data_IF_572324061000
#
_entry.id   IF_572324061000
#
_cell.length_a   1.000
_cell.length_b   1.000
_cell.length_c   1.000
_cell.angle_alpha   90.00
_cell.angle_beta   90.00
_cell.angle_gamma   90.00
#
_symmetry.space_group_name_H-M   'P 1'
#
loop_
_entity.id
_entity.type
_entity.pdbx_description
1 polymer ?
#
# COMPACT_ATOMS: atom_id res chain seq x y z
N UNK A 1 -31.24 21.31 17.14
CA UNK A 1 -31.15 19.69 17.05
C UNK A 1 -30.35 19.69 15.36
N UNK A 2 -28.54 19.86 15.37
CA UNK A 2 -27.78 19.74 14.72
C UNK A 2 -28.38 18.63 13.68
N UNK A 3 -28.55 18.35 12.51
CA UNK A 3 -28.07 16.66 11.86
C UNK A 3 -26.92 16.08 11.92
N UNK A 4 -27.31 14.63 12.10
CA UNK A 4 -25.90 14.17 12.38
C UNK A 4 -25.55 14.01 10.51
N UNK A 5 -24.67 14.34 10.64
CA UNK A 5 -23.67 14.41 9.54
C UNK A 5 -22.87 13.38 9.55
N UNK A 6 -23.34 12.55 7.91
CA UNK A 6 -23.17 10.77 8.04
C UNK A 6 -24.14 10.06 8.24
N UNK A 7 -24.03 8.66 8.11
CA UNK A 7 -24.67 7.90 8.38
C UNK A 7 -24.22 6.57 9.31
N UNK A 8 -24.57 6.46 10.86
CA UNK A 8 -24.15 5.46 11.87
C UNK A 8 -24.13 4.05 10.90
N UNK A 9 -23.21 2.80 11.16
CA UNK A 9 -23.46 1.96 10.35
C UNK A 9 -22.46 1.03 10.60
N UNK A 10 -21.92 0.28 10.36
CA UNK A 10 -20.92 -1.35 10.58
C UNK A 10 -21.26 -2.22 11.62
N UNK A 11 -20.98 -2.81 12.20
CA UNK A 11 -20.99 -3.94 13.40
C UNK A 11 -21.02 -3.16 14.78
N UNK A 12 -21.46 -4.11 15.62
CA UNK A 12 -21.56 -3.35 17.28
C UNK A 12 -19.64 -3.46 17.73
N UNK A 13 -18.87 -4.45 17.41
CA UNK A 13 -17.48 -4.69 17.35
C UNK A 13 -16.66 -3.41 16.29
N UNK A 14 -17.37 -3.41 15.01
CA UNK A 14 -16.83 -2.25 13.79
C UNK A 14 -17.39 -1.06 13.89
N UNK A 15 -17.91 0.11 14.70
CA UNK A 15 -19.24 0.70 14.05
C UNK A 15 -18.07 1.71 12.83
N UNK A 16 -18.82 2.39 12.08
CA UNK A 16 -18.39 3.69 11.49
C UNK A 16 -19.58 4.66 10.66
N UNK A 17 -18.85 5.72 10.05
CA UNK A 17 -20.07 6.42 9.67
C UNK A 17 -19.53 6.66 8.19
N UNK A 18 -20.61 6.22 7.53
CA UNK A 18 -20.81 6.08 6.32
C UNK A 18 -21.14 7.63 5.36
N UNK A 19 -20.73 8.23 4.69
CA UNK A 19 -20.99 9.05 3.92
C UNK A 19 -21.06 9.01 2.46
N UNK A 20 -22.22 9.94 1.83
CA UNK A 20 -23.02 9.76 0.37
C UNK A 20 -22.03 10.12 -0.96
N UNK A 21 -20.96 10.94 -0.13
CA UNK A 21 -19.69 11.80 -0.99
C UNK A 21 -19.05 12.44 -0.71
N UNK A 22 -18.50 13.05 -1.08
CA UNK A 22 -17.20 14.23 -0.34
C UNK A 22 -17.73 15.60 0.28
N UNK A 23 -18.66 15.69 -0.61
CA UNK A 23 -19.32 16.93 -0.11
C UNK A 23 -19.47 16.68 1.35
N UNK A 24 -20.58 15.78 2.04
CA UNK A 24 -21.09 15.45 2.96
C UNK A 24 -20.03 15.17 4.19
N UNK A 25 -18.55 14.41 3.75
CA UNK A 25 -17.24 14.27 4.22
C UNK A 25 -16.91 15.33 4.76
N UNK A 26 -16.80 16.50 3.88
CA UNK A 26 -15.88 17.81 4.17
C UNK A 26 -17.18 18.58 5.13
N UNK A 27 -18.51 18.59 4.89
CA UNK A 27 -19.49 19.11 6.00
C UNK A 27 -19.17 18.29 7.52
N UNK A 28 -19.01 17.24 7.20
CA UNK A 28 -18.16 17.03 8.39
C UNK A 28 -16.55 16.97 9.32
N UNK A 29 -15.93 17.29 8.47
CA UNK A 29 -14.64 17.80 8.80
C UNK A 29 -14.53 19.14 9.12
N UNK A 30 -15.54 20.01 8.25
CA UNK A 30 -15.35 21.40 8.73
C UNK A 30 -16.35 21.80 9.96
N UNK A 31 -17.39 20.57 10.65
CA UNK A 31 -17.92 20.84 12.01
C UNK A 31 -16.91 19.74 13.23
N UNK A 32 -16.34 19.11 12.75
CA UNK A 32 -15.57 18.50 14.14
C UNK A 32 -14.14 18.44 13.80
N UNK A 33 -12.88 18.78 12.60
CA UNK A 33 -12.05 18.60 12.47
C UNK A 33 -10.97 19.33 13.68
N UNK A 34 -11.43 19.87 14.51
CA UNK A 34 -11.02 20.55 15.39
C UNK A 34 -11.11 19.80 16.77
N UNK A 35 -11.98 18.98 17.15
CA UNK A 35 -12.48 18.86 18.32
C UNK A 35 -11.97 17.08 18.13
N UNK A 36 -12.75 16.24 17.55
CA UNK A 36 -12.55 14.99 17.10
C UNK A 36 -11.37 14.39 16.51
N UNK A 37 -10.87 13.35 17.80
CA UNK A 37 -9.26 13.09 17.40
C UNK A 37 -9.17 11.35 16.92
N UNK A 38 -10.34 11.25 16.36
CA UNK A 38 -10.52 10.31 14.91
C UNK A 38 -11.65 10.06 14.49
N UNK A 39 -11.82 9.30 13.49
CA UNK A 39 -13.07 8.95 12.48
C UNK A 39 -13.00 7.77 12.11
N UNK A 40 -14.16 6.88 12.54
CA UNK A 40 -14.16 5.54 11.62
C UNK A 40 -14.66 5.60 10.59
N UNK A 41 -14.35 6.06 9.28
CA UNK A 41 -15.44 5.98 8.35
C UNK A 41 -15.61 4.44 7.62
N UNK A 42 -17.12 4.12 7.11
CA UNK A 42 -17.64 2.80 6.55
C UNK A 42 -17.02 3.65 4.91
N UNK A 43 -16.69 2.54 4.62
CA UNK A 43 -16.42 2.58 3.05
C UNK A 43 -16.85 1.20 2.24
N UNK A 44 -17.80 1.45 1.15
CA UNK A 44 -18.38 0.48 0.15
C UNK A 44 -17.50 -0.02 -0.06
N UNK A 45 -17.54 -1.77 -0.89
CA UNK A 45 -16.28 -2.10 -1.90
C UNK A 45 -16.88 -2.10 -3.37
N UNK A 46 -15.97 -2.06 -4.33
CA UNK A 46 -16.28 -1.67 -5.35
C UNK A 46 -17.63 -2.56 -6.34
N UNK A 47 -17.82 -3.56 -5.83
CA UNK A 47 -19.07 -4.65 -6.14
C UNK A 47 -20.30 -4.06 -5.68
N UNK A 48 -20.57 -3.15 -5.01
CA UNK A 48 -21.90 -2.39 -3.98
C UNK A 48 -22.45 -1.05 -4.76
N UNK A 49 -22.90 -1.43 -5.68
CA UNK A 49 -23.71 0.06 -6.49
C UNK A 49 -24.18 0.74 -5.62
N UNK A 50 -24.02 2.27 -5.98
CA UNK A 50 -24.24 3.48 -5.47
C UNK A 50 -23.36 3.82 -4.04
N UNK A 51 -22.49 3.28 -3.84
CA UNK A 51 -21.40 2.72 -3.21
C UNK A 51 -21.25 4.27 -2.12
N UNK A 52 -21.43 5.49 -2.82
CA UNK A 52 -21.32 6.76 -1.84
C UNK A 52 -19.71 7.39 -1.70
N UNK A 53 -19.83 7.86 -1.06
CA UNK A 53 -18.00 7.97 -1.14
C UNK A 53 -16.78 6.76 -1.17
N UNK A 54 -15.82 7.50 -1.85
CA UNK A 54 -14.55 6.49 -2.32
C UNK A 54 -13.31 6.75 -1.23
N UNK A 55 -12.53 6.05 -1.23
CA UNK A 55 -11.26 6.03 -0.46
C UNK A 55 -10.35 7.74 -1.10
N UNK A 56 -10.38 7.48 -2.81
CA UNK A 56 -9.88 8.33 -3.36
C UNK A 56 -10.26 10.06 -3.12
N UNK A 57 -11.53 10.02 -2.92
CA UNK A 57 -12.50 11.58 -2.75
C UNK A 57 -12.22 11.82 -1.84
N UNK A 58 -12.30 10.94 -0.46
CA UNK A 58 -11.74 11.57 0.91
C UNK A 58 -10.83 11.60 1.02
N UNK A 59 -9.79 10.99 0.56
CA UNK A 59 -8.36 11.82 0.36
C UNK A 59 -8.63 12.95 0.05
N UNK A 60 -8.54 13.44 -0.65
CA UNK A 60 -8.26 15.46 -0.79
C UNK A 60 -8.91 16.14 0.12
N UNK A 61 -10.66 15.73 0.92
CA UNK A 61 -11.07 16.51 1.71
C UNK A 61 -10.13 16.51 3.20
N UNK A 62 -10.01 15.43 3.50
CA UNK A 62 -9.02 15.06 4.91
C UNK A 62 -7.82 15.80 4.31
N UNK A 63 -7.23 15.67 3.25
CA UNK A 63 -5.73 16.97 4.02
C UNK A 63 -6.05 18.52 3.43
N UNK A 64 -7.31 19.07 3.12
CA UNK A 64 -7.76 20.37 3.30
C UNK A 64 -7.78 20.81 4.94
N UNK A 65 -8.13 19.41 5.65
CA UNK A 65 -8.03 20.27 7.06
C UNK A 65 -7.24 19.53 8.04
N UNK A 66 -5.92 18.84 7.43
CA UNK A 66 -4.76 18.30 8.08
C UNK A 66 -5.08 17.24 8.32
N UNK A 67 -5.88 15.63 8.39
CA UNK A 67 -5.81 15.06 8.41
C UNK A 67 -5.72 13.58 7.15
N UNK A 68 -5.45 12.50 8.02
CA UNK A 68 -4.99 11.15 7.37
C UNK A 68 -5.49 10.18 7.32
N UNK A 69 -5.60 9.05 7.02
CA UNK A 69 -6.20 7.61 6.93
C UNK A 69 -4.86 7.27 7.76
N UNK A 70 -5.34 5.81 8.14
CA UNK A 70 -4.04 5.39 8.77
C UNK A 70 -4.56 3.38 8.26
N UNK A 71 -4.97 2.93 9.20
CA UNK A 71 -5.89 2.03 9.54
C UNK A 71 -7.09 1.25 8.54
N UNK A 72 -7.02 -0.04 8.01
CA UNK A 72 -8.20 -0.28 7.22
C UNK A 72 -8.87 -1.86 7.82
N UNK A 73 -9.98 -1.95 8.35
CA UNK A 73 -10.00 -2.71 8.68
C UNK A 73 -11.68 -3.65 7.85
N UNK A 74 -11.51 -5.01 7.94
CA UNK A 74 -13.15 -5.62 6.99
C UNK A 74 -14.15 -5.67 8.34
N UNK A 75 -15.31 -5.03 7.93
CA UNK A 75 -16.24 -4.81 8.52
C UNK A 75 -16.99 -6.16 8.15
N UNK A 76 -17.57 -6.61 7.08
CA UNK A 76 -17.97 -7.40 5.99
C UNK A 76 -17.74 -7.89 4.55
N UNK A 77 -18.46 -8.95 4.14
CA UNK A 77 -18.41 -8.76 3.09
C UNK A 77 -18.64 -7.67 1.87
N UNK A 78 -18.91 -6.49 2.36
CA UNK A 78 -19.63 -5.61 1.34
C UNK A 78 -18.82 -4.34 1.80
N UNK A 79 -18.49 -4.28 2.94
CA UNK A 79 -17.79 -3.23 3.24
C UNK A 79 -16.42 -3.20 4.57
N UNK A 80 -15.78 -1.93 3.99
CA UNK A 80 -14.47 -1.89 4.97
C UNK A 80 -14.93 -0.36 6.01
N UNK A 81 -13.87 -0.66 6.95
CA UNK A 81 -13.67 0.58 7.84
C UNK A 81 -12.75 1.23 7.66
N UNK A 82 -12.06 2.32 7.55
CA UNK A 82 -10.93 3.31 7.36
C UNK A 82 -10.90 4.30 8.26
N UNK A 83 -9.67 3.73 9.47
CA UNK A 83 -9.21 5.05 10.24
C UNK A 83 -8.84 6.56 9.96
N UNK A 84 -9.19 7.58 10.73
CA UNK A 84 -8.92 9.17 9.62
C UNK A 84 -8.60 9.51 11.45
N UNK A 85 -7.24 10.34 11.21
CA UNK A 85 -6.90 10.72 11.99
C UNK A 85 -5.99 12.33 12.01
N UNK A 86 -6.18 13.23 12.82
CA UNK A 86 -5.47 14.12 12.44
C UNK A 86 -4.04 14.55 12.21
N UNK A 87 -3.12 14.62 11.43
CA UNK A 87 -1.75 14.42 11.27
C UNK A 87 -0.84 15.18 12.05
N UNK A 88 -0.12 14.33 12.84
CA UNK A 88 0.77 14.22 13.91
C UNK A 88 2.03 15.35 13.14
N UNK A 89 2.70 16.00 13.68
CA UNK A 89 4.21 16.87 13.03
C UNK A 89 4.79 15.67 13.11
N UNK A 90 5.67 14.48 13.26
CA UNK A 90 6.10 13.10 13.25
C UNK A 90 5.42 12.59 12.34
N UNK A 91 4.29 13.13 11.73
CA UNK A 91 3.63 12.10 10.15
C UNK A 91 4.59 12.34 8.79
N UNK A 92 4.41 11.21 8.26
CA UNK A 92 5.11 11.24 6.88
C UNK A 92 4.31 11.78 5.75
N UNK A 93 5.07 12.05 4.49
CA UNK A 93 4.19 12.89 3.77
C UNK A 93 4.45 11.90 2.64
N UNK A 94 3.76 11.38 1.78
CA UNK A 94 3.73 10.77 0.86
C UNK A 94 4.24 11.94 -0.48
N UNK A 95 4.81 11.21 -1.79
CA UNK A 95 5.04 12.49 -2.59
C UNK A 95 3.35 12.65 -3.53
N UNK A 96 2.71 11.78 -3.20
CA UNK A 96 1.85 11.92 -4.28
C UNK A 96 0.38 12.47 -3.02
N UNK A 97 0.59 12.75 -1.81
CA UNK A 97 -0.22 13.65 -0.68
C UNK A 97 0.32 15.19 -0.74
N UNK A 98 1.77 15.16 -1.16
CA UNK A 98 2.64 16.85 -1.49
C UNK A 98 1.69 17.24 -2.62
N UNK A 99 1.93 15.96 -3.70
CA UNK A 99 1.12 16.62 -5.40
C UNK A 99 0.00 17.15 -4.94
N UNK A 100 -1.08 16.34 -4.38
CA UNK A 100 -2.41 16.83 -3.59
C UNK A 100 -2.71 18.24 -3.25
N UNK A 101 -1.91 18.22 -2.16
CA UNK A 101 -1.60 19.43 -1.44
C UNK A 101 -1.23 20.78 -2.39
N UNK A 102 -0.35 20.72 -2.77
CA UNK A 102 -0.44 21.72 -3.59
C UNK A 102 -0.88 21.98 -4.65
N UNK A 103 -2.00 21.00 -4.90
CA UNK A 103 -3.65 21.01 -6.05
C UNK A 103 -4.12 21.72 -5.56
N UNK A 104 -4.40 21.70 -4.34
CA UNK A 104 -5.49 21.51 -3.93
C UNK A 104 -5.29 23.38 -3.17
N UNK A 105 -4.02 24.10 -2.87
CA UNK A 105 -3.70 24.88 -2.42
C UNK A 105 -4.17 25.94 -4.23
N UNK A 106 -3.14 25.74 -5.05
CA UNK A 106 -4.16 26.38 -6.46
C UNK A 106 -5.29 26.70 -6.42
N UNK A 107 -6.28 25.54 -6.03
CA UNK A 107 -7.18 25.73 -6.23
C UNK A 107 -8.15 26.61 -5.11
N UNK A 108 -7.53 26.41 -4.14
CA UNK A 108 -7.66 27.85 -2.86
C UNK A 108 -8.89 26.68 -2.27
N UNK A 109 -8.61 25.56 -2.06
CA UNK A 109 -9.41 24.83 -0.62
C UNK A 109 -8.52 24.46 0.31
N UNK A 110 -7.60 24.52 0.56
CA UNK A 110 -7.30 24.63 1.91
C UNK A 110 -7.53 25.20 2.81
N UNK A 111 -7.65 24.71 3.91
CA UNK A 111 -8.20 25.14 5.82
C UNK A 111 -7.35 25.24 5.98
N UNK A 112 -6.93 26.30 7.16
CA UNK A 112 -6.14 26.81 8.00
C UNK A 112 -5.43 25.58 9.00
N UNK A 113 -5.72 24.74 9.24
CA UNK A 113 -5.87 23.54 9.85
C UNK A 113 -5.12 22.69 9.19
N UNK A 114 -5.13 22.50 8.01
CA UNK A 114 -4.60 21.58 6.49
C UNK A 114 -3.53 22.86 6.44
N UNK A 115 -3.31 23.50 5.72
CA UNK A 115 -1.86 24.69 5.99
C UNK A 115 -1.19 24.22 6.43
N UNK A 116 -1.40 24.56 7.99
CA UNK A 116 -0.52 24.70 9.02
C UNK A 116 0.01 22.85 9.63
N UNK A 117 -0.90 21.85 9.48
CA UNK A 117 -0.18 20.61 9.12
C UNK A 117 0.80 20.27 7.61
N UNK A 118 0.51 20.97 6.65
CA UNK A 118 1.72 20.83 5.76
C UNK A 118 2.83 21.29 6.33
N UNK A 119 3.17 22.66 7.09
CA UNK A 119 3.81 23.65 7.32
C UNK A 119 4.68 23.14 8.15
N UNK A 120 4.27 22.23 8.59
CA UNK A 120 5.16 21.43 10.19
C UNK A 120 5.54 20.29 9.41
N UNK A 121 5.40 19.89 8.11
CA UNK A 121 5.88 18.67 7.61
C UNK A 121 7.76 18.95 8.05
N UNK A 122 8.35 17.56 7.90
CA UNK A 122 9.98 17.42 7.55
C UNK A 122 10.60 16.70 6.26
N UNK A 123 11.60 17.79 5.69
CA UNK A 123 11.92 16.96 4.75
C UNK A 123 12.74 15.67 4.97
N UNK A 124 12.79 15.35 6.12
CA UNK A 124 13.43 13.90 6.15
C UNK A 124 12.31 12.60 6.47
N UNK A 125 10.63 13.05 6.55
CA UNK A 125 9.96 12.44 6.82
C UNK A 125 9.25 12.71 5.21
N UNK A 126 9.20 13.63 3.90
CA UNK A 126 8.62 13.80 2.95
C UNK A 126 9.39 12.87 1.74
N UNK A 127 8.06 12.12 1.10
CA UNK A 127 8.41 11.57 -0.15
C UNK A 127 9.40 10.28 0.24
N UNK A 128 8.97 9.43 1.48
CA UNK A 128 9.93 8.52 2.12
C UNK A 128 9.23 7.30 2.07
N UNK A 129 7.86 7.31 1.15
CA UNK A 129 7.05 6.13 0.47
C UNK A 129 7.92 5.19 -0.23
N UNK A 130 8.56 4.32 -0.22
CA UNK A 130 9.81 3.25 -0.54
C UNK A 130 8.38 2.28 -1.84
N UNK A 131 7.12 2.83 -1.32
CA UNK A 131 5.86 2.66 -2.77
C UNK A 131 5.88 3.43 -3.81
N UNK A 132 5.78 5.00 -3.89
CA UNK A 132 5.98 5.67 -4.67
C UNK A 132 7.12 5.19 -6.00
N UNK A 133 8.78 5.00 -5.34
CA UNK A 133 9.33 4.34 -6.00
C UNK A 133 9.88 3.43 -5.53
N UNK A 134 9.65 2.18 -5.69
CA UNK A 134 10.14 0.73 -5.12
C UNK A 134 10.95 0.82 -5.87
N UNK A 135 12.44 0.33 -5.56
CA UNK A 135 13.15 -0.64 -6.34
C UNK A 135 12.50 -1.32 -7.49
N UNK A 136 12.93 -1.11 -8.92
CA UNK A 136 12.60 -1.86 -9.89
C UNK A 136 13.62 -2.98 -10.05
N UNK A 137 14.97 -2.97 -9.40
CA UNK A 137 15.84 -4.16 -9.37
C UNK A 137 16.32 -4.25 -8.07
N UNK A 138 17.28 -5.74 -8.22
CA UNK A 138 17.83 -5.73 -7.12
C UNK A 138 19.53 -5.30 -6.89
N UNK A 139 20.08 -4.35 -6.33
CA UNK A 139 21.22 -3.86 -6.01
C UNK A 139 22.28 -5.05 -6.61
N UNK A 140 23.34 -4.53 -7.30
CA UNK A 140 24.11 -5.50 -7.71
C UNK A 140 24.67 -6.86 -7.64
N UNK A 141 24.91 -6.68 -6.20
CA UNK A 141 25.59 -7.69 -5.05
C UNK A 141 24.66 -8.96 -5.14
N UNK A 142 23.68 -8.25 -5.00
CA UNK A 142 21.93 -9.20 -4.59
C UNK A 142 21.72 -9.68 -6.04
N UNK A 143 21.41 -9.23 -6.93
CA UNK A 143 21.45 -9.69 -8.31
C UNK A 143 22.48 -10.63 -8.70
N UNK A 144 23.78 -10.39 -8.64
CA UNK A 144 24.66 -11.75 -8.96
C UNK A 144 24.03 -12.75 -7.74
N UNK A 145 24.60 -12.60 -6.80
CA UNK A 145 24.03 -14.03 -5.88
C UNK A 145 23.09 -14.55 -5.84
N UNK A 146 22.00 -13.73 -6.70
CA UNK A 146 20.50 -14.83 -7.32
C UNK A 146 21.15 -15.52 -8.59
N UNK A 147 21.70 -14.50 -9.43
CA UNK A 147 21.98 -15.21 -10.88
C UNK A 147 23.04 -16.37 -10.79
N UNK A 148 24.02 -16.32 -9.70
CA UNK A 148 25.02 -17.86 -9.54
C UNK A 148 24.20 -19.07 -9.18
N UNK A 149 22.92 -19.22 -9.19
CA UNK A 149 22.00 -20.29 -8.55
C UNK A 149 21.59 -20.12 -10.27
N UNK A 150 21.78 -21.14 -11.00
CA UNK A 150 21.10 -21.66 -12.43
C UNK A 150 19.75 -21.62 -12.70
N UNK A 151 19.58 -22.36 -11.13
CA UNK A 151 17.81 -22.79 -11.38
C UNK A 151 16.93 -21.58 -11.21
N UNK A 152 17.46 -20.62 -9.97
CA UNK A 152 17.13 -19.36 -9.69
C UNK A 152 16.57 -18.76 -10.48
N UNK A 153 18.13 -18.11 -11.23
CA UNK A 153 18.12 -17.22 -12.18
C UNK A 153 17.16 -17.54 -13.75
N UNK A 154 17.11 -18.87 -13.87
CA UNK A 154 16.03 -19.30 -15.23
C UNK A 154 14.63 -19.19 -14.63
N UNK A 155 14.00 -19.26 -12.74
CA UNK A 155 12.97 -18.94 -12.91
C UNK A 155 12.73 -17.54 -12.84
N UNK A 156 13.45 -16.56 -11.77
CA UNK A 156 13.55 -15.26 -11.91
C UNK A 156 13.30 -14.55 -13.36
N UNK A 157 14.17 -14.76 -14.76
CA UNK A 157 14.00 -14.36 -16.26
C UNK A 157 12.25 -14.43 -16.13
N UNK A 158 12.55 -16.28 -16.44
CA UNK A 158 10.93 -16.55 -16.69
C UNK A 158 9.77 -15.84 -15.93
N UNK A 159 10.18 -15.19 -14.65
CA UNK A 159 9.36 -14.30 -13.88
C UNK A 159 8.89 -13.13 -14.69
N UNK A 160 7.51 -12.99 -14.64
CA UNK A 160 6.81 -11.32 -15.19
C UNK A 160 7.43 -10.25 -14.06
N UNK A 161 7.26 -9.02 -14.87
CA UNK A 161 7.88 -7.86 -14.58
C UNK A 161 7.32 -7.40 -13.28
N UNK A 162 6.08 -7.56 -13.00
CA UNK A 162 4.93 -7.48 -11.96
C UNK A 162 5.48 -8.11 -10.76
N UNK A 163 5.41 -9.25 -10.77
CA UNK A 163 6.44 -10.46 -9.91
C UNK A 163 7.77 -10.00 -9.46
N UNK A 164 8.84 -9.57 -9.98
CA UNK A 164 10.00 -9.50 -10.10
C UNK A 164 9.87 -8.10 -9.06
N UNK A 165 9.24 -7.31 -9.22
CA UNK A 165 9.02 -5.63 -8.88
C UNK A 165 8.33 -6.18 -7.43
N UNK A 166 7.10 -6.79 -7.29
CA UNK A 166 7.03 -7.35 -6.17
C UNK A 166 7.77 -7.41 -5.10
N UNK A 167 8.55 -8.50 -5.52
CA UNK A 167 9.60 -9.64 -4.46
C UNK A 167 11.05 -8.48 -4.43
N UNK A 168 11.14 -7.96 -5.38
CA UNK A 168 12.13 -6.55 -4.92
C UNK A 168 11.86 -5.72 -3.93
N UNK A 169 10.67 -4.99 -3.64
CA UNK A 169 10.41 -4.54 -2.92
C UNK A 169 10.07 -5.14 -1.57
N UNK A 170 9.23 -6.40 -1.76
CA UNK A 170 9.57 -7.11 -0.40
C UNK A 170 11.09 -7.73 0.21
N UNK A 171 12.08 -7.99 -0.91
CA UNK A 171 13.56 -7.83 -0.11
C UNK A 171 13.63 -6.61 0.29
N UNK A 172 13.98 -5.41 -0.45
CA UNK A 172 14.57 -4.27 0.16
C UNK A 172 13.96 -3.69 1.24
N UNK A 173 12.74 -3.68 1.29
CA UNK A 173 11.77 -2.90 2.36
C UNK A 173 12.12 -3.15 3.83
N UNK A 174 12.70 -4.60 4.21
CA UNK A 174 13.08 -4.69 5.53
C UNK A 174 14.05 -4.19 6.17
N UNK A 175 13.73 -3.48 7.57
CA UNK A 175 14.68 -2.42 7.61
C UNK A 175 15.76 -2.90 8.10
N UNK A 176 15.75 -3.98 8.68
CA UNK A 176 17.39 -4.83 9.43
C UNK A 176 17.80 -5.50 8.32
N UNK A 177 19.21 -5.65 8.14
CA UNK A 177 19.65 -6.37 7.07
C UNK A 177 19.62 -7.72 7.08
N UNK A 178 19.94 -8.15 8.47
CA UNK A 178 19.61 -9.92 8.95
C UNK A 178 18.21 -10.18 8.19
N UNK A 179 17.49 -9.32 7.95
CA UNK A 179 15.93 -9.74 7.73
C UNK A 179 15.94 -9.65 5.97
N UNK A 180 16.79 -8.61 5.30
CA UNK A 180 16.63 -8.43 3.98
C UNK A 180 17.78 -9.81 3.23
N UNK A 181 19.01 -10.13 4.30
CA UNK A 181 19.57 -11.02 3.94
C UNK A 181 18.60 -12.46 3.59
N UNK A 182 17.76 -12.50 4.96
CA UNK A 182 17.16 -13.89 5.13
C UNK A 182 16.15 -13.67 3.81
N UNK A 183 15.22 -12.40 3.66
CA UNK A 183 14.50 -12.64 2.07
C UNK A 183 15.21 -13.03 1.01
N UNK A 184 16.51 -12.44 0.84
CA UNK A 184 17.20 -12.82 -0.15
C UNK A 184 17.34 -14.34 -0.25
N UNK A 185 17.96 -14.89 0.84
CA UNK A 185 18.60 -16.71 0.23
C UNK A 185 16.70 -16.92 0.29
N UNK A 186 15.80 -16.26 1.09
CA UNK A 186 14.69 -17.06 0.11
C UNK A 186 14.20 -16.94 -0.87
N UNK A 187 14.20 -15.96 -1.02
CA UNK A 187 13.87 -15.61 -2.75
C UNK A 187 14.49 -16.41 -3.76
N UNK A 188 16.30 -17.06 -3.32
CA UNK A 188 17.30 -17.56 -4.04
C UNK A 188 16.36 -18.96 -4.51
N UNK A 189 16.22 -19.62 -2.77
CA UNK A 189 15.83 -20.97 -2.37
C UNK A 189 14.56 -21.62 -3.14
N UNK A 190 13.18 -20.47 -3.24
CA UNK A 190 11.59 -20.48 -3.64
C UNK A 190 12.51 -20.44 -5.40
N UNK A 191 12.73 -19.93 -5.52
CA UNK A 191 13.22 -19.88 -7.25
C UNK A 191 13.96 -20.74 -7.66
N UNK A 192 14.76 -21.16 -7.08
CA UNK A 192 15.60 -22.42 -7.53
C UNK A 192 14.74 -23.67 -6.99
N UNK A 193 13.84 -23.97 -6.37
CA UNK A 193 12.61 -24.85 -6.02
C UNK A 193 11.26 -24.88 -7.07
N UNK A 194 11.69 -23.70 -8.45
CA UNK A 194 10.67 -23.99 -8.80
C UNK A 194 9.37 -22.91 -8.19
N UNK A 195 9.49 -22.35 -7.43
CA UNK A 195 8.09 -22.32 -6.73
C UNK A 195 7.91 -20.30 -6.14
N UNK A 196 6.96 -19.78 -5.94
CA UNK A 196 6.82 -18.12 -5.68
C UNK A 196 7.09 -18.38 -4.19
N UNK A 197 7.53 -16.96 -4.02
CA UNK A 197 8.18 -16.69 -2.37
C UNK A 197 6.56 -16.81 -1.51
N UNK A 198 7.43 -17.17 -0.48
CA UNK A 198 5.77 -17.53 0.63
C UNK A 198 4.89 -15.72 0.64
N UNK A 199 4.96 -14.93 0.43
CA UNK A 199 3.86 -13.81 0.38
C UNK A 199 3.33 -13.88 -0.73
N UNK A 200 3.52 -14.53 -1.84
CA UNK A 200 2.84 -14.38 -3.20
C UNK A 200 2.17 -15.74 -3.39
N UNK A 201 2.52 -17.01 -2.36
CA UNK A 201 1.24 -18.08 -2.48
C UNK A 201 0.10 -18.23 -2.15
N UNK A 202 -0.72 -17.31 -3.13
CA UNK A 202 -2.13 -16.72 -2.53
C UNK A 202 -2.76 -17.27 -3.66
N UNK A 203 -4.26 -17.56 -3.47
CA UNK A 203 -4.96 -18.17 -4.82
C UNK A 203 -4.27 -19.11 -5.70
N UNK A 204 -4.75 -19.19 -6.84
CA UNK A 204 -4.33 -19.93 -7.54
C UNK A 204 -3.26 -19.83 -8.28
N UNK A 205 -2.13 -20.86 -8.53
CA UNK A 205 -0.99 -20.68 -9.23
C UNK A 205 -0.95 -20.19 -11.01
N UNK A 206 -0.19 -18.91 -11.03
CA UNK A 206 -0.17 -18.28 -12.43
C UNK A 206 -0.08 -19.19 -13.27
N UNK A 207 -0.66 -19.21 -14.56
CA UNK A 207 0.26 -19.82 -15.45
C UNK A 207 1.55 -19.83 -16.22
N UNK A 208 2.08 -18.39 -15.59
CA UNK A 208 2.94 -17.74 -15.87
C UNK A 208 4.52 -18.60 -14.87
N UNK A 209 4.05 -18.95 -13.51
CA UNK A 209 5.00 -19.32 -12.36
C UNK A 209 5.42 -21.02 -12.45
N UNK A 210 4.03 -21.37 -13.63
CA UNK A 210 4.39 -22.90 -14.06
C UNK A 210 5.74 -23.18 -14.99
N UNK A 211 5.44 -21.90 -15.83
CA UNK A 211 6.56 -22.19 -17.31
C UNK A 211 7.79 -21.86 -16.79
N UNK A 212 8.11 -20.84 -15.18
CA UNK A 212 9.42 -20.16 -14.49
C UNK A 212 9.72 -21.63 -13.78
N UNK A 213 9.00 -22.06 -13.14
CA UNK A 213 9.15 -23.45 -12.41
C UNK A 213 10.09 -24.91 -13.93
N UNK A 214 9.44 -25.02 -14.89
CA UNK A 214 9.96 -25.79 -15.66
C UNK A 214 11.44 -25.31 -15.90
N UNK A 215 11.54 -24.05 -16.24
CA UNK A 215 12.34 -23.07 -16.76
C UNK A 215 13.96 -23.76 -15.88
N UNK A 216 13.07 -22.92 -14.18
CA UNK A 216 14.34 -23.80 -12.91
C UNK A 216 14.66 -25.46 -13.16
N UNK A 217 13.74 -25.93 -13.37
CA UNK A 217 13.96 -27.60 -13.79
C UNK A 217 15.09 -27.84 -14.86
N UNK A 218 15.06 -27.20 -15.72
CA UNK A 218 15.76 -27.78 -16.67
C UNK A 218 17.05 -27.27 -17.01
N UNK A 219 17.07 -25.72 -15.99
CA UNK A 219 18.64 -25.53 -15.41
C UNK A 219 19.44 -26.33 -14.69
N UNK A 220 18.72 -26.34 -13.56
CA UNK A 220 19.25 -27.78 -12.56
C UNK A 220 19.86 -28.91 -13.31
N UNK A 221 19.14 -29.53 -14.37
CA UNK A 221 18.90 -30.73 -15.22
C UNK A 221 21.02 -30.56 -15.70
N UNK A 222 20.90 -29.69 -16.24
CA UNK A 222 22.02 -29.03 -17.13
C UNK A 222 23.45 -28.84 -16.46
N UNK A 223 23.09 -28.48 -15.18
CA UNK A 223 24.13 -28.56 -13.86
C UNK A 223 24.59 -29.92 -13.56
N UNK A 224 24.04 -30.53 -13.56
CA UNK A 224 24.19 -32.40 -12.93
C UNK A 224 24.53 -33.03 -14.14
N UNK A 225 25.92 -33.14 -14.12
CA UNK A 225 26.68 -33.75 -15.11
C UNK A 225 26.37 -35.46 -14.42
N UNK A 226 25.74 -35.56 -13.49
CA UNK A 226 25.52 -37.15 -13.31
C UNK A 226 24.28 -37.62 -14.10
N UNK A 227 23.17 -37.18 -14.63
CA UNK A 227 22.02 -37.69 -14.97
C UNK A 227 22.19 -37.80 -16.67
#
# INVERSE_FOLDING_TARGET
>A
MNATIGTPGGTPERPAIFFSGPEEFRAWLEANHDRETELWMGLYKKHVPGRGLTWEDAVPEALCYGWIDSVSQRIDDDARRQRWTPRKPTSNWSAVNIAIVERLTAEGRMRPSGVAAFDRRRDDRSGVYSFENPPQELPPEQAARLAADAAASAFWDAATPTYRRVVVHWVLSAKQEATRERRLAQLIDDSAAGRLVAPQRYGETPKWAERAAEAARNAKSRDDPSA
#
